data_IF_494416075548
#
_entry.id   IF_494416075548
#
_cell.length_a   1.000
_cell.length_b   1.000
_cell.length_c   1.000
_cell.angle_alpha   90.00
_cell.angle_beta   90.00
_cell.angle_gamma   90.00
#
_symmetry.space_group_name_H-M   'P 1'
#
loop_
_entity.id
_entity.type
_entity.pdbx_description
1 polymer ?
#
# COMPACT_ATOMS: atom_id res chain seq x y z
N UNK A 1 -30.78 4.68 6.39
CA UNK A 1 -31.26 4.16 8.04
C UNK A 1 -29.98 4.34 8.86
N UNK A 2 -29.80 5.73 9.22
CA UNK A 2 -28.42 5.98 10.38
C UNK A 2 -29.05 5.20 11.16
N UNK A 3 -28.12 4.52 11.63
CA UNK A 3 -28.16 4.16 13.06
C UNK A 3 -27.70 4.90 14.22
N UNK A 4 -27.98 5.14 15.30
CA UNK A 4 -27.70 6.01 16.35
C UNK A 4 -26.14 5.98 16.67
N UNK A 5 -25.28 6.86 16.47
CA UNK A 5 -23.70 6.72 16.55
C UNK A 5 -23.39 5.78 18.03
N UNK A 6 -24.63 6.22 19.25
CA UNK A 6 -23.94 5.72 20.43
C UNK A 6 -24.00 3.99 20.43
N UNK A 7 -24.79 3.55 19.41
CA UNK A 7 -24.73 1.83 18.93
C UNK A 7 -24.02 1.45 18.63
N UNK A 8 -23.17 1.96 17.66
CA UNK A 8 -21.94 1.41 16.52
C UNK A 8 -20.48 0.81 17.70
N UNK A 9 -20.42 -0.35 17.42
CA UNK A 9 -19.17 -1.04 17.97
C UNK A 9 -18.01 -0.09 17.63
N UNK A 10 -17.12 0.08 18.71
CA UNK A 10 -16.00 0.17 18.58
C UNK A 10 -14.68 -0.12 18.12
N UNK A 11 -14.05 0.47 16.97
CA UNK A 11 -13.53 -0.43 16.35
C UNK A 11 -11.60 0.47 16.76
N UNK A 12 -10.77 0.01 17.22
CA UNK A 12 -9.68 0.40 17.30
C UNK A 12 -8.82 -0.08 16.40
N UNK A 13 -7.82 0.52 15.74
CA UNK A 13 -6.88 1.06 14.78
C UNK A 13 -5.61 1.24 14.98
N UNK A 14 -4.75 0.32 15.30
CA UNK A 14 -3.03 1.03 15.34
C UNK A 14 -2.49 0.82 13.80
N UNK A 15 -1.58 1.75 14.10
CA UNK A 15 -0.83 1.62 12.66
C UNK A 15 0.09 2.33 13.06
N UNK A 16 1.26 2.48 12.26
CA UNK A 16 2.56 3.51 12.27
C UNK A 16 2.94 4.18 11.36
N UNK A 17 2.36 4.07 9.91
CA UNK A 17 1.98 5.29 9.30
C UNK A 17 0.83 5.55 9.02
N UNK A 18 0.61 6.55 9.41
CA UNK A 18 -0.78 7.32 9.15
C UNK A 18 -0.80 9.09 8.86
N UNK A 19 -0.83 9.63 8.14
CA UNK A 19 -1.24 10.52 7.02
C UNK A 19 -1.20 12.36 8.55
N UNK A 20 -0.71 13.01 8.56
CA UNK A 20 -0.51 14.16 9.36
C UNK A 20 -1.97 14.91 9.03
N UNK A 21 -2.19 14.97 7.87
CA UNK A 21 -3.51 15.41 7.32
C UNK A 21 -3.62 14.73 5.78
N UNK A 22 -4.87 14.81 5.48
CA UNK A 22 -5.40 14.13 4.18
C UNK A 22 -4.84 15.06 3.02
N UNK A 23 -3.69 13.88 2.30
CA UNK A 23 -2.54 14.13 0.75
C UNK A 23 -1.70 15.03 1.45
N UNK A 24 -0.67 14.81 2.73
CA UNK A 24 0.22 15.06 3.13
C UNK A 24 1.67 14.16 2.46
N UNK A 25 1.37 13.47 1.77
CA UNK A 25 2.16 12.97 0.85
C UNK A 25 2.73 11.58 1.72
N UNK A 26 2.27 10.97 2.82
CA UNK A 26 2.30 9.82 3.25
C UNK A 26 0.98 8.63 2.85
N UNK A 27 1.74 7.67 2.50
CA UNK A 27 -0.25 6.49 1.71
C UNK A 27 -0.59 6.28 2.49
N UNK A 28 -2.08 6.84 1.78
CA UNK A 28 -3.54 7.10 2.63
C UNK A 28 -4.49 5.72 2.91
N UNK A 29 -4.03 4.92 2.61
CA UNK A 29 -4.53 3.09 2.33
C UNK A 29 -5.21 3.29 3.94
N UNK A 30 -4.15 3.76 5.31
CA UNK A 30 -4.85 3.23 6.00
C UNK A 30 -6.07 4.00 6.73
N UNK A 31 -5.62 5.30 6.50
CA UNK A 31 -7.24 6.74 6.27
C UNK A 31 -8.11 6.32 5.77
N UNK A 32 -8.21 5.80 4.49
CA UNK A 32 -9.34 5.40 3.45
C UNK A 32 -9.76 4.44 3.73
N UNK A 33 -9.13 3.48 4.52
CA UNK A 33 -9.89 1.94 5.52
C UNK A 33 -10.17 2.53 6.96
N UNK A 34 -10.05 3.99 7.29
CA UNK A 34 -10.52 3.55 8.43
C UNK A 34 -11.70 4.69 8.14
N UNK A 35 -12.03 5.60 6.99
CA UNK A 35 -13.11 6.23 6.93
C UNK A 35 -14.21 5.19 6.26
N UNK A 36 -13.76 4.33 5.46
CA UNK A 36 -14.74 3.28 4.76
C UNK A 36 -15.37 2.75 6.20
N UNK A 37 -14.62 2.50 6.82
CA UNK A 37 -15.59 1.81 8.35
C UNK A 37 -15.87 2.50 8.98
N UNK A 38 -16.01 3.69 8.96
CA UNK A 38 -16.34 4.44 10.08
C UNK A 38 -17.86 5.15 10.15
N UNK A 39 -18.57 4.33 8.97
CA UNK A 39 -20.04 4.17 8.64
C UNK A 39 -20.48 3.72 9.36
N UNK A 40 -20.00 2.18 10.17
CA UNK A 40 -20.58 1.33 10.46
C UNK A 40 -19.99 1.30 11.90
N UNK A 41 -18.86 1.69 11.92
CA UNK A 41 -17.92 1.60 13.77
C UNK A 41 -18.43 2.84 13.99
N UNK A 42 -17.61 3.07 15.46
CA UNK A 42 -17.15 3.86 16.08
C UNK A 42 -15.34 3.98 15.81
N UNK A 43 -14.93 4.88 14.63
CA UNK A 43 -13.55 4.50 14.75
C UNK A 43 -12.23 4.94 15.72
N UNK A 44 -11.65 4.75 16.30
CA UNK A 44 -10.24 5.07 16.96
C UNK A 44 -9.05 4.68 16.45
N UNK A 45 -8.44 5.60 16.21
CA UNK A 45 -6.72 5.34 15.46
C UNK A 45 -5.79 6.25 16.59
N UNK A 46 -4.63 4.65 16.89
CA UNK A 46 -3.65 5.27 17.73
C UNK A 46 -2.39 4.74 16.44
N UNK A 47 -1.86 6.25 16.52
CA UNK A 47 -0.34 6.36 15.74
C UNK A 47 0.75 6.80 16.42
N UNK A 48 1.75 6.53 15.77
CA UNK A 48 3.23 7.71 16.31
C UNK A 48 3.01 8.81 16.15
N UNK A 49 3.22 10.10 16.40
CA UNK A 49 3.65 11.29 16.81
C UNK A 49 4.55 11.45 15.44
N UNK A 50 3.84 12.08 14.14
CA UNK A 50 4.92 13.00 12.83
C UNK A 50 4.99 13.96 13.06
N UNK A 51 6.09 14.62 12.47
CA UNK A 51 6.27 15.84 11.91
C UNK A 51 4.95 16.42 11.41
N UNK A 52 4.45 17.76 11.87
CA UNK A 52 2.99 18.33 11.52
C UNK A 52 2.16 18.12 12.06
N UNK A 53 1.83 16.86 12.86
CA UNK A 53 0.26 16.32 13.06
C UNK A 53 0.06 16.98 14.45
N UNK A 54 -0.93 16.44 14.65
CA UNK A 54 -1.62 16.81 16.02
C UNK A 54 -1.89 15.93 16.68
N UNK A 55 -1.44 15.91 18.20
CA UNK A 55 -1.75 14.85 19.18
C UNK A 55 -3.15 14.11 19.18
N UNK A 56 -3.97 15.01 19.11
CA UNK A 56 -5.64 14.69 18.73
C UNK A 56 -6.20 15.59 17.86
N UNK A 57 -6.71 14.41 16.73
CA UNK A 57 -7.57 15.62 15.71
C UNK A 57 -8.41 14.54 15.11
N UNK A 58 -9.56 14.82 14.62
CA UNK A 58 -10.72 14.43 13.88
C UNK A 58 -10.33 14.35 12.49
N UNK A 59 -10.68 13.49 11.41
CA UNK A 59 -10.45 13.65 10.18
C UNK A 59 -11.85 12.27 9.32
N UNK A 60 -12.69 13.55 8.86
CA UNK A 60 -13.74 12.61 8.73
C UNK A 60 -14.23 12.37 10.28
N UNK A 61 -15.28 11.06 10.01
CA UNK A 61 -15.82 10.49 11.14
C UNK A 61 -14.63 9.37 11.95
N UNK A 62 -13.69 9.71 11.79
CA UNK A 62 -11.92 9.26 12.15
C UNK A 62 -11.52 9.76 13.42
N UNK A 63 -11.52 9.55 14.77
CA UNK A 63 -10.88 9.96 15.86
C UNK A 63 -9.44 9.56 15.66
N UNK A 64 -8.10 10.41 15.88
CA UNK A 64 -6.77 9.99 15.84
C UNK A 64 -6.45 10.24 17.10
N UNK A 65 -5.47 9.76 17.87
CA UNK A 65 -4.73 9.79 18.90
C UNK A 65 -3.27 9.62 18.39
N UNK A 66 -2.29 10.09 18.63
CA UNK A 66 -1.36 9.98 18.16
C UNK A 66 -0.40 9.91 19.93
N UNK A 67 0.66 9.28 20.04
CA UNK A 67 1.45 9.19 21.46
C UNK A 67 2.74 9.82 21.00
N UNK A 68 3.83 10.22 21.55
CA UNK A 68 4.80 10.98 22.04
C UNK A 68 5.81 9.85 22.32
N UNK A 69 6.49 9.26 21.17
CA UNK A 69 7.81 8.12 21.66
C UNK A 69 9.38 8.61 22.19
N UNK A 70 9.24 9.96 21.58
CA UNK A 70 10.98 10.46 21.80
C UNK A 70 10.76 11.72 22.02
N UNK A 71 11.84 12.88 21.88
CA UNK A 71 12.03 14.20 22.34
C UNK A 71 11.70 14.83 20.87
N UNK A 72 11.22 15.64 20.69
CA UNK A 72 10.56 16.11 19.66
C UNK A 72 11.20 16.61 18.59
N UNK A 73 12.48 16.69 19.05
CA UNK A 73 14.23 17.46 18.39
C UNK A 73 14.79 16.21 17.43
N UNK A 74 14.53 15.16 18.14
CA UNK A 74 15.22 13.63 17.91
C UNK A 74 14.31 12.65 17.23
N UNK A 75 13.30 12.84 17.51
CA UNK A 75 12.10 12.08 16.94
C UNK A 75 11.72 11.69 15.36
N UNK A 76 12.25 11.25 14.57
CA UNK A 76 12.07 10.94 13.32
C UNK A 76 12.08 9.36 12.96
N UNK A 77 12.17 8.51 13.70
CA UNK A 77 11.49 7.31 13.01
C UNK A 77 10.75 6.57 12.63
N UNK A 78 9.38 7.34 13.17
CA UNK A 78 8.26 7.59 12.22
C UNK A 78 8.23 8.53 11.00
N UNK A 79 8.61 9.17 10.78
CA UNK A 79 8.67 9.69 9.60
C UNK A 79 9.11 8.72 8.55
N UNK A 80 7.92 8.33 7.94
CA UNK A 80 8.18 7.26 6.65
C UNK A 80 8.11 6.16 7.15
N UNK A 81 9.08 5.13 6.58
CA UNK A 81 9.37 3.86 6.82
C UNK A 81 10.48 3.61 7.47
N UNK A 82 9.80 3.33 8.92
CA UNK A 82 10.67 2.74 9.81
C UNK A 82 11.95 1.99 10.01
N UNK A 83 11.96 1.01 8.58
CA UNK A 83 13.08 -0.14 8.55
C UNK A 83 14.09 0.73 7.79
N UNK A 84 13.57 1.63 6.56
CA UNK A 84 14.69 2.68 5.70
C UNK A 84 14.96 3.39 6.65
N UNK A 85 14.39 4.17 7.61
CA UNK A 85 14.85 4.75 8.73
C UNK A 85 15.98 4.33 9.39
N UNK A 86 15.81 3.04 9.99
CA UNK A 86 16.83 2.64 10.74
C UNK A 86 18.41 2.34 10.20
N UNK A 87 18.44 1.86 8.17
CA UNK A 87 19.11 1.66 7.64
C UNK A 87 19.83 2.92 7.61
N UNK A 88 19.52 3.98 7.25
CA UNK A 88 19.84 5.22 6.98
C UNK A 88 20.38 5.81 7.93
N UNK A 89 19.97 5.65 9.18
CA UNK A 89 21.02 6.40 10.65
C UNK A 89 20.84 5.17 11.73
N UNK A 90 21.56 4.43 11.88
CA UNK A 90 21.61 3.62 13.03
C UNK A 90 21.60 4.29 14.43
N UNK A 91 21.82 5.72 14.51
CA UNK A 91 21.99 6.05 16.04
C UNK A 91 19.65 5.60 16.47
N UNK A 92 19.06 5.89 15.37
CA UNK A 92 17.37 5.66 15.66
C UNK A 92 17.24 4.18 16.42
N UNK A 93 17.83 3.31 16.41
CA UNK A 93 17.86 2.27 16.98
C UNK A 93 17.71 2.54 18.57
N UNK A 94 18.36 3.62 18.90
CA UNK A 94 17.67 3.97 20.34
C UNK A 94 16.41 4.45 20.78
N UNK A 95 15.82 5.20 19.58
CA UNK A 95 14.36 5.39 19.89
C UNK A 95 13.25 4.19 19.92
N UNK A 96 13.88 2.80 19.54
CA UNK A 96 13.04 1.57 19.11
C UNK A 96 12.49 1.13 20.56
N UNK A 97 13.17 1.22 21.55
CA UNK A 97 12.54 0.57 22.60
C UNK A 97 11.45 1.09 23.24
N UNK A 98 11.89 2.71 23.04
CA UNK A 98 10.63 3.43 23.40
C UNK A 98 9.54 4.25 23.21
N UNK A 99 9.46 3.63 21.53
CA UNK A 99 8.26 3.38 20.46
C UNK A 99 7.66 2.04 20.71
N UNK A 100 8.00 1.42 21.14
CA UNK A 100 7.22 0.00 21.74
C UNK A 100 6.99 0.41 22.91
N UNK A 101 7.52 1.07 24.08
CA UNK A 101 6.95 0.81 25.20
C UNK A 101 5.73 1.96 25.07
N UNK A 102 6.22 3.36 24.49
CA UNK A 102 4.55 4.33 24.45
C UNK A 102 3.38 4.04 23.54
N UNK A 103 3.70 3.05 22.71
CA UNK A 103 2.80 2.70 21.88
C UNK A 103 1.88 1.45 22.69
N UNK A 104 2.63 1.00 23.39
CA UNK A 104 2.26 -0.05 24.44
C UNK A 104 1.41 0.59 25.69
N UNK A 105 1.46 1.76 25.97
CA UNK A 105 0.86 2.80 27.02
C UNK A 105 -0.40 3.20 26.41
N UNK A 106 0.29 4.02 24.75
CA UNK A 106 -1.23 4.63 24.25
C UNK A 106 -2.28 3.41 24.06
N UNK A 107 -1.68 2.14 23.53
CA UNK A 107 -2.92 1.30 23.21
C UNK A 107 -3.73 0.80 24.63
N UNK A 108 -3.27 0.54 25.46
CA UNK A 108 -3.78 0.20 27.20
C UNK A 108 -4.42 1.39 27.74
N UNK A 109 -4.25 2.75 27.16
CA UNK A 109 -4.61 3.85 27.64
C UNK A 109 -5.94 3.96 27.03
N UNK A 110 -5.92 3.80 25.72
CA UNK A 110 -7.11 4.01 24.58
C UNK A 110 -7.70 2.63 24.76
N UNK A 111 -7.62 1.70 24.89
CA UNK A 111 -8.52 0.40 25.27
C UNK A 111 -9.57 0.70 26.49
N UNK A 112 -8.45 1.31 27.37
CA UNK A 112 -9.30 1.60 28.80
C UNK A 112 -10.14 2.91 28.96
N UNK A 113 -10.14 3.57 27.78
CA UNK A 113 -11.22 4.43 27.32
C UNK A 113 -12.03 4.15 26.55
N UNK A 114 -11.89 4.22 25.49
CA UNK A 114 -12.66 4.19 24.41
C UNK A 114 -13.85 2.54 24.12
N UNK A 115 -12.89 1.25 24.96
CA UNK A 115 -13.92 0.28 25.83
C UNK A 115 -14.13 -0.74 24.40
N UNK A 116 -13.00 -0.59 23.37
CA UNK A 116 -13.37 -1.05 21.82
C UNK A 116 -13.93 -2.51 21.55
N UNK A 117 -14.56 -2.88 20.46
CA UNK A 117 -15.33 -4.42 20.59
C UNK A 117 -14.19 -5.10 20.24
N UNK A 118 -13.39 -4.60 19.23
CA UNK A 118 -12.18 -5.28 18.17
C UNK A 118 -11.27 -4.24 17.96
N UNK A 119 -9.75 -4.73 17.38
CA UNK A 119 -8.88 -4.50 16.86
C UNK A 119 -8.18 -4.50 15.69
N UNK A 120 -8.08 -3.66 14.90
CA UNK A 120 -7.49 -3.51 13.45
C UNK A 120 -6.09 -3.16 13.46
N UNK A 121 -4.84 -3.90 13.51
CA UNK A 121 -3.54 -3.56 13.75
C UNK A 121 -2.53 -4.10 12.57
N UNK A 122 -1.83 -3.07 11.66
CA UNK A 122 -1.16 -2.76 10.85
C UNK A 122 -0.24 -3.23 11.10
N UNK A 123 0.45 -4.13 10.15
CA UNK A 123 1.60 -5.13 10.36
C UNK A 123 1.83 -6.07 11.78
N UNK A 124 1.84 -7.43 11.31
CA UNK A 124 2.32 -8.28 12.35
C UNK A 124 3.18 -7.43 13.24
N UNK A 125 4.13 -6.95 13.45
CA UNK A 125 5.60 -5.81 13.89
C UNK A 125 5.40 -4.54 13.98
N UNK A 126 5.63 -3.71 14.66
CA UNK A 126 5.13 -3.61 15.65
C UNK A 126 3.77 -3.70 16.40
N UNK A 127 2.55 -3.30 15.62
CA UNK A 127 1.23 -3.64 16.14
C UNK A 127 0.69 -4.83 16.84
N UNK A 128 0.76 -5.62 15.80
CA UNK A 128 0.14 -6.88 15.91
C UNK A 128 1.37 -7.41 17.46
N UNK A 129 2.43 -7.70 17.33
CA UNK A 129 3.03 -7.83 18.94
C UNK A 129 2.44 -6.94 19.73
N UNK A 130 2.55 -6.04 19.87
CA UNK A 130 2.41 -4.74 20.43
C UNK A 130 0.11 -5.48 21.39
N UNK A 131 0.07 -5.18 20.60
CA UNK A 131 -1.46 -5.30 21.13
C UNK A 131 -1.85 -6.46 21.21
N UNK A 132 -0.82 -7.99 21.00
CA UNK A 132 -1.43 -8.91 21.52
C UNK A 132 -0.73 -9.13 23.32
N UNK A 133 0.02 -8.29 23.26
CA UNK A 133 0.39 -7.92 25.03
C UNK A 133 -0.16 -7.35 25.27
N UNK A 134 -0.83 -6.40 25.32
CA UNK A 134 -1.35 -5.33 25.58
C UNK A 134 -2.89 -5.30 25.88
N UNK A 135 -3.16 -5.87 24.68
CA UNK A 135 -5.46 -5.54 24.89
C UNK A 135 -5.95 -6.84 25.03
N UNK A 136 -5.56 -8.00 25.98
CA UNK A 136 -6.00 -9.01 26.45
C UNK A 136 -6.44 -9.57 25.71
N UNK A 137 -7.87 -10.30 26.15
CA UNK A 137 -8.58 -10.78 24.88
C UNK A 137 -9.95 -9.97 24.22
N UNK A 138 -9.16 -8.69 23.85
CA UNK A 138 -9.31 -7.87 22.53
C UNK A 138 -9.77 -9.21 21.28
N UNK A 139 -10.90 -9.10 20.48
CA UNK A 139 -10.44 -9.67 19.25
C UNK A 139 -9.67 -9.03 18.22
N UNK A 140 -8.75 -9.34 17.43
CA UNK A 140 -7.57 -8.64 16.67
C UNK A 140 -7.83 -9.76 14.95
N UNK A 141 -7.93 -8.69 14.29
CA UNK A 141 -7.79 -8.49 12.83
C UNK A 141 -6.35 -7.86 13.26
N UNK A 142 -5.47 -8.58 11.90
CA UNK A 142 -3.76 -7.92 11.78
C UNK A 142 -3.43 -7.80 10.24
N UNK A 143 -3.47 -7.43 9.83
CA UNK A 143 -3.07 -6.84 8.15
C UNK A 143 -1.52 -6.89 8.01
N UNK A 144 -1.09 -7.87 7.37
CA UNK A 144 0.70 -7.51 6.88
C UNK A 144 0.21 -7.07 5.44
N UNK A 145 1.29 -6.29 5.23
CA UNK A 145 1.67 -5.51 4.12
C UNK A 145 3.62 -5.73 3.15
N UNK A 146 3.50 -6.54 3.85
CA UNK A 146 4.98 -7.40 3.01
C UNK A 146 6.12 -7.06 4.06
N UNK A 147 6.41 -6.03 4.44
CA UNK A 147 7.76 -5.82 4.73
C UNK A 147 7.83 -6.22 6.18
N UNK A 148 6.89 -6.66 6.96
CA UNK A 148 7.04 -7.20 8.31
C UNK A 148 7.19 -8.18 8.09
N UNK A 149 6.45 -9.01 7.12
CA UNK A 149 6.26 -10.93 7.15
C UNK A 149 7.90 -11.49 6.33
N UNK A 150 8.05 -10.52 5.54
CA UNK A 150 9.28 -10.89 4.74
C UNK A 150 10.72 -10.69 5.22
N UNK A 151 10.68 -9.17 5.98
CA UNK A 151 11.61 -8.90 6.72
C UNK A 151 11.75 -9.56 7.76
N UNK A 152 12.77 -8.98 9.21
CA UNK A 152 12.87 -9.52 10.52
C UNK A 152 13.17 -11.25 10.79
N UNK A 153 14.06 -11.88 9.84
CA UNK A 153 13.90 -13.05 9.99
C UNK A 153 14.79 -14.04 11.39
N UNK A 154 14.85 -12.91 11.82
CA UNK A 154 15.82 -13.41 13.02
C UNK A 154 14.72 -14.14 14.32
N UNK A 155 15.30 -15.47 14.75
CA UNK A 155 14.17 -16.65 15.19
C UNK A 155 13.56 -16.15 16.34
N UNK A 156 13.94 -15.46 17.30
CA UNK A 156 13.15 -14.45 18.25
C UNK A 156 11.75 -13.84 17.71
N UNK A 157 12.32 -13.13 16.68
CA UNK A 157 10.97 -12.25 15.43
C UNK A 157 10.42 -12.92 15.19
N UNK A 158 10.83 -13.94 14.87
CA UNK A 158 9.83 -15.31 14.29
C UNK A 158 9.29 -16.15 15.05
N UNK A 159 9.62 -16.25 15.73
CA UNK A 159 8.68 -16.74 17.64
C UNK A 159 7.29 -15.94 17.72
N UNK A 160 7.71 -14.77 17.86
CA UNK A 160 7.03 -13.08 17.70
C UNK A 160 6.06 -13.08 16.94
N UNK A 161 6.06 -13.73 15.50
CA UNK A 161 5.23 -13.59 14.11
C UNK A 161 4.62 -14.66 14.56
N UNK A 162 4.93 -15.79 15.17
CA UNK A 162 4.02 -17.01 14.74
C UNK A 162 2.78 -16.72 16.18
N UNK A 163 3.36 -15.92 17.40
CA UNK A 163 2.41 -15.77 18.83
C UNK A 163 1.41 -14.65 17.95
N UNK A 164 1.88 -13.94 17.13
CA UNK A 164 0.79 -12.97 16.90
C UNK A 164 0.01 -13.78 15.95
N UNK A 165 0.62 -14.47 15.09
CA UNK A 165 -0.40 -15.05 14.00
C UNK A 165 -1.65 -16.34 14.90
N UNK A 166 -0.94 -16.97 15.11
CA UNK A 166 -1.61 -17.70 16.23
C UNK A 166 -2.67 -17.10 16.74
N UNK A 167 -2.69 -15.75 17.46
CA UNK A 167 -3.85 -14.98 18.35
C UNK A 167 -4.54 -14.11 17.60
N UNK A 168 -4.45 -14.17 16.32
CA UNK A 168 -5.10 -13.16 15.50
C UNK A 168 -6.53 -14.00 15.37
N UNK A 169 -7.95 -13.52 15.26
CA UNK A 169 -9.19 -13.72 14.57
C UNK A 169 -9.07 -13.86 13.42
N UNK A 170 -8.73 -12.79 12.41
CA UNK A 170 -8.22 -12.99 11.28
C UNK A 170 -7.02 -12.37 10.74
N UNK A 171 -6.51 -12.70 9.81
CA UNK A 171 -5.59 -11.97 9.02
C UNK A 171 -5.05 -11.81 7.78
N UNK A 172 -4.89 -10.62 7.09
CA UNK A 172 -5.09 -9.74 5.82
C UNK A 172 -3.63 -10.13 5.65
N UNK A 173 -3.93 -10.40 3.74
CA UNK A 173 -2.25 -9.60 3.40
C UNK A 173 -3.03 -9.33 2.08
N UNK A 174 -1.47 -9.37 0.68
CA UNK A 174 -1.82 -8.38 -0.10
C UNK A 174 -2.12 -9.56 -1.69
N UNK A 175 -1.18 -10.95 -0.94
CA UNK A 175 -1.13 -11.69 -2.25
C UNK A 175 -1.27 -13.25 -1.79
N UNK A 176 -1.25 -14.40 -2.91
CA UNK A 176 -1.09 -15.30 -2.50
C UNK A 176 0.29 -15.99 -2.22
N UNK A 177 1.04 -15.56 -2.13
CA UNK A 177 2.62 -15.51 -2.11
C UNK A 177 2.34 -15.60 -0.29
N UNK A 178 2.21 -14.29 0.05
CA UNK A 178 1.80 -13.86 1.37
C UNK A 178 0.98 -14.97 2.07
N UNK A 179 0.05 -15.05 1.49
CA UNK A 179 -0.90 -16.06 2.54
C UNK A 179 -0.24 -17.55 2.58
N UNK A 180 0.37 -17.67 1.35
CA UNK A 180 1.36 -19.86 1.79
C UNK A 180 2.13 -19.14 2.85
N UNK A 181 3.19 -17.93 2.97
CA UNK A 181 4.07 -17.36 3.88
C UNK A 181 2.91 -17.48 5.06
N UNK A 182 1.98 -16.99 5.56
CA UNK A 182 1.34 -16.80 6.66
C UNK A 182 1.51 -18.27 7.03
N UNK A 183 0.97 -19.31 6.59
CA UNK A 183 0.83 -20.33 6.32
C UNK A 183 2.11 -21.48 7.15
N UNK A 184 3.23 -20.78 6.75
CA UNK A 184 4.28 -21.45 7.08
C UNK A 184 4.49 -21.02 8.46
N UNK A 185 4.48 -19.95 9.08
CA UNK A 185 4.40 -19.13 9.94
C UNK A 185 3.14 -19.79 11.47
N UNK A 186 1.92 -20.85 10.67
CA UNK A 186 1.29 -21.00 11.39
C UNK A 186 0.01 -20.54 11.61
N UNK A 187 -0.39 -19.91 10.36
CA UNK A 187 -1.75 -19.94 10.08
C UNK A 187 -2.21 -20.21 10.15
N UNK A 188 -3.84 -20.67 10.73
CA UNK A 188 -4.60 -21.82 10.05
C UNK A 188 -5.64 -20.77 8.53
N UNK A 189 -6.08 -22.13 8.03
CA UNK A 189 -6.43 -21.30 6.51
C UNK A 189 -7.72 -20.68 6.84
N UNK A 190 -8.76 -20.72 7.94
CA UNK A 190 -9.60 -19.85 8.27
C UNK A 190 -9.67 -18.40 8.35
N UNK A 191 -8.12 -18.02 8.67
CA UNK A 191 -7.37 -17.39 9.61
C UNK A 191 -6.92 -16.44 8.07
N UNK A 192 -6.56 -16.84 7.28
CA UNK A 192 -6.04 -16.11 6.10
C UNK A 192 -6.94 -15.80 4.96
N UNK A 193 -6.99 -14.34 5.00
CA UNK A 193 -7.50 -13.48 3.78
C UNK A 193 -7.19 -12.30 2.64
N UNK A 194 -6.75 -12.97 1.75
CA UNK A 194 -6.14 -12.04 0.78
C UNK A 194 -7.11 -11.05 0.45
N UNK A 195 -6.55 -9.93 1.38
CA UNK A 195 -7.54 -8.35 0.96
C UNK A 195 -6.36 -7.30 0.80
N UNK A 196 -5.97 -7.08 -0.69
CA UNK A 196 -4.86 -5.79 -0.70
C UNK A 196 -5.22 -4.85 -0.45
N UNK A 197 -5.00 -3.20 -0.39
CA UNK A 197 -5.05 -2.32 0.17
C UNK A 197 -6.49 -2.20 -0.91
N UNK A 198 -7.16 -0.85 -0.71
CA UNK A 198 -8.33 -0.27 -1.49
C UNK A 198 -8.06 0.83 -2.37
N UNK A 199 -8.06 1.38 -3.48
CA UNK A 199 -8.01 2.66 -4.21
C UNK A 199 -9.08 3.01 -3.87
N UNK A 200 -8.37 4.90 -3.51
CA UNK A 200 -10.05 5.83 -3.71
C UNK A 200 -9.85 6.35 -5.22
N UNK A 201 -11.07 5.38 -5.91
CA UNK A 201 -11.14 6.01 -7.39
C UNK A 201 -11.82 7.40 -7.51
N UNK A 202 -12.56 8.38 -6.72
CA UNK A 202 -13.07 9.39 -7.04
C UNK A 202 -12.41 10.57 -7.22
N UNK A 203 -11.12 10.66 -7.17
CA UNK A 203 -10.54 11.44 -7.26
C UNK A 203 -9.52 11.31 -9.04
N UNK A 204 -9.49 9.82 -9.56
CA UNK A 204 -9.32 9.20 -10.85
C UNK A 204 -10.22 8.96 -11.97
N UNK A 205 -11.48 9.05 -11.51
CA UNK A 205 -13.13 9.27 -12.12
C UNK A 205 -12.78 10.57 -12.39
N UNK A 206 -12.82 11.47 -11.44
CA UNK A 206 -13.13 13.06 -12.10
C UNK A 206 -11.78 13.31 -12.74
N UNK A 207 -10.98 12.61 -12.93
CA UNK A 207 -9.19 13.36 -13.87
C UNK A 207 -10.11 12.78 -15.19
N UNK A 208 -10.42 11.31 -15.22
CA UNK A 208 -11.11 10.89 -16.80
C UNK A 208 -11.74 11.55 -16.95
N UNK A 209 -12.66 11.96 -16.73
CA UNK A 209 -13.48 12.78 -17.34
C UNK A 209 -13.16 14.15 -17.84
N UNK A 210 -12.46 14.70 -17.32
CA UNK A 210 -11.88 15.76 -17.69
C UNK A 210 -10.61 16.04 -18.34
N UNK A 211 -9.63 14.61 -18.37
CA UNK A 211 -8.34 14.74 -19.13
C UNK A 211 -8.76 14.17 -20.44
N UNK A 212 -8.33 14.10 -21.30
CA UNK A 212 -7.84 13.58 -22.64
C UNK A 212 -6.95 12.67 -22.92
N UNK A 213 -6.84 11.89 -23.08
CA UNK A 213 -5.77 10.26 -23.08
C UNK A 213 -4.92 10.35 -24.24
N UNK A 214 -3.34 10.64 -23.62
CA UNK A 214 -2.38 11.17 -25.02
C UNK A 214 -2.13 9.89 -25.37
N UNK A 215 -2.57 10.41 -26.81
CA UNK A 215 -1.68 8.81 -27.47
C UNK A 215 -0.24 8.74 -27.55
N UNK A 216 -0.09 7.13 -27.68
CA UNK A 216 1.32 6.97 -26.97
C UNK A 216 1.80 7.52 -26.04
N UNK A 217 1.46 7.33 -24.46
CA UNK A 217 2.04 8.44 -23.50
C UNK A 217 2.19 7.15 -22.60
N UNK A 218 2.93 6.99 -21.94
CA UNK A 218 3.83 5.58 -21.32
C UNK A 218 3.98 6.72 -19.68
N UNK A 219 3.57 5.77 -18.87
CA UNK A 219 3.66 6.29 -17.23
C UNK A 219 4.35 5.09 -16.63
N UNK A 220 5.06 5.93 -15.70
CA UNK A 220 5.43 4.48 -14.71
C UNK A 220 5.32 5.57 -13.30
N UNK A 221 5.09 5.08 -12.48
CA UNK A 221 4.42 5.42 -10.85
C UNK A 221 5.17 4.08 -9.84
N UNK A 222 5.88 5.36 -8.96
CA UNK A 222 6.27 4.59 -8.12
C UNK A 222 7.69 5.13 -7.31
N UNK A 223 8.31 4.67 -5.98
CA UNK A 223 9.22 5.75 -5.57
C UNK A 223 10.85 4.41 -6.46
N UNK A 224 11.28 5.67 -6.47
CA UNK A 224 12.97 4.90 -7.31
C UNK A 224 13.73 4.37 -6.47
N UNK A 225 13.19 3.18 -6.21
CA UNK A 225 13.90 2.38 -5.68
C UNK A 225 13.82 0.93 -6.88
N UNK A 226 15.36 -0.23 -5.83
CA UNK A 226 16.12 -1.25 -7.03
C UNK A 226 14.25 -1.98 -7.16
N UNK A 227 13.49 -2.15 -6.62
CA UNK A 227 12.42 -3.22 -6.77
C UNK A 227 11.31 -2.95 -7.33
N UNK A 228 10.81 -1.28 -8.01
CA UNK A 228 10.18 -0.96 -8.64
C UNK A 228 10.65 -0.93 -10.18
N UNK A 229 12.11 -1.40 -10.57
CA UNK A 229 12.62 -1.76 -11.38
C UNK A 229 12.52 -0.61 -12.60
N UNK A 230 12.37 0.64 -12.27
CA UNK A 230 12.50 2.10 -13.14
C UNK A 230 14.13 1.98 -14.04
N UNK A 231 15.11 0.91 -13.65
CA UNK A 231 16.11 0.79 -14.64
C UNK A 231 15.82 -0.25 -15.66
N UNK A 232 15.05 -0.82 -15.28
CA UNK A 232 14.64 -2.19 -16.53
C UNK A 232 13.47 -1.48 -17.47
N UNK A 233 12.54 -0.34 -17.02
CA UNK A 233 11.99 0.73 -18.04
C UNK A 233 13.11 1.14 -18.89
N UNK A 234 14.09 2.00 -18.37
CA UNK A 234 15.45 2.89 -19.11
C UNK A 234 16.11 1.61 -20.29
N UNK A 235 16.07 0.64 -19.69
CA UNK A 235 16.82 -0.52 -20.20
C UNK A 235 15.78 -1.11 -21.71
N UNK A 236 14.64 -1.13 -21.47
CA UNK A 236 13.53 -0.94 -22.32
C UNK A 236 13.20 0.04 -23.40
N UNK A 237 13.29 1.07 -22.46
CA UNK A 237 13.09 2.08 -23.96
C UNK A 237 14.50 2.12 -25.23
N UNK A 238 15.70 1.61 -24.79
CA UNK A 238 16.50 1.89 -25.14
C UNK A 238 16.17 0.57 -26.69
N UNK A 239 15.35 -0.49 -26.59
CA UNK A 239 15.13 -1.50 -27.12
C UNK A 239 13.77 -1.69 -28.02
N UNK A 240 13.05 -0.29 -27.80
CA UNK A 240 11.76 -0.51 -28.52
C UNK A 240 12.39 0.15 -29.85
N UNK A 241 10.77 -0.51 -30.90
CA UNK A 241 11.10 -0.24 -31.86
C UNK A 241 10.16 0.69 -32.42
N UNK A 242 8.91 1.27 -31.32
CA UNK A 242 7.68 2.09 -31.83
C UNK A 242 8.18 3.22 -30.05
N UNK A 243 8.73 4.16 -31.27
CA UNK A 243 8.48 5.65 -30.16
C UNK A 243 7.24 5.80 -29.36
N UNK A 244 7.58 5.91 -28.31
CA UNK A 244 6.33 6.73 -27.08
C UNK A 244 6.15 8.12 -27.27
N UNK A 245 5.15 8.86 -27.45
CA UNK A 245 5.27 10.18 -27.86
C UNK A 245 5.69 10.54 -26.42
N UNK A 246 5.75 10.17 -25.20
CA UNK A 246 6.09 10.78 -24.01
C UNK A 246 6.04 9.36 -22.97
N UNK A 247 7.46 9.56 -22.08
CA UNK A 247 7.60 8.83 -21.01
C UNK A 247 7.27 9.67 -19.93
N UNK A 248 6.56 8.99 -19.07
CA UNK A 248 6.34 10.28 -17.69
C UNK A 248 6.89 9.03 -16.51
N UNK A 249 7.90 9.76 -15.83
CA UNK A 249 8.28 8.84 -14.66
C UNK A 249 7.95 9.74 -13.33
N UNK A 250 7.00 9.26 -12.38
CA UNK A 250 6.16 9.88 -11.31
C UNK A 250 6.51 9.55 -9.96
N UNK A 251 7.14 9.72 -9.13
CA UNK A 251 7.67 9.62 -8.03
C UNK A 251 9.12 10.03 -7.58
N UNK A 252 9.72 9.86 -6.29
CA UNK A 252 11.06 10.20 -5.74
C UNK A 252 12.04 8.73 -5.42
N UNK A 253 13.36 8.94 -5.20
CA UNK A 253 14.02 8.09 -4.54
C UNK A 253 15.69 7.86 -4.62
N UNK A 254 16.34 7.48 -3.64
CA UNK A 254 17.78 7.23 -4.18
C UNK A 254 18.43 7.29 -5.14
N UNK A 255 17.60 6.34 -6.29
CA UNK A 255 17.66 6.17 -7.50
C UNK A 255 17.75 7.47 -8.85
N UNK A 256 16.83 8.48 -8.23
CA UNK A 256 16.70 9.73 -9.40
C UNK A 256 17.32 9.79 -10.33
N UNK A 257 18.43 10.60 -9.07
CA UNK A 257 19.69 11.03 -9.94
C UNK A 257 20.47 10.26 -11.13
N UNK A 258 20.68 9.08 -10.57
CA UNK A 258 21.19 8.14 -11.67
C UNK A 258 20.35 7.67 -12.90
N UNK A 259 18.85 7.91 -12.98
CA UNK A 259 17.96 7.26 -13.66
C UNK A 259 18.28 8.52 -14.45
N UNK A 260 17.53 9.91 -13.99
CA UNK A 260 17.82 11.20 -14.38
C UNK A 260 19.17 11.77 -15.65
N UNK A 261 20.13 11.38 -14.89
CA UNK A 261 21.40 11.21 -15.95
C UNK A 261 21.79 9.92 -16.63
N UNK A 262 20.88 8.99 -17.03
CA UNK A 262 20.99 7.96 -18.03
C UNK A 262 19.99 8.17 -19.21
N UNK A 263 18.85 8.83 -18.13
CA UNK A 263 17.36 8.99 -19.27
C UNK A 263 17.55 9.81 -20.60
N UNK A 264 16.83 9.11 -21.56
CA UNK A 264 17.14 10.65 -22.84
C UNK A 264 16.04 11.76 -22.56
N UNK A 265 16.62 12.45 -23.79
CA UNK A 265 14.78 13.52 -23.81
C UNK A 265 13.62 13.05 -24.04
N UNK A 266 13.36 12.27 -24.00
CA UNK A 266 11.86 11.57 -24.27
C UNK A 266 11.58 11.13 -22.66
N UNK A 267 12.07 11.08 -21.82
CA UNK A 267 11.75 10.68 -20.60
C UNK A 267 11.57 12.01 -19.31
N UNK A 268 10.60 12.43 -18.93
CA UNK A 268 10.14 13.37 -17.87
C UNK A 268 9.76 12.22 -16.63
N UNK A 269 10.89 13.17 -15.72
CA UNK A 269 10.76 13.09 -13.93
C UNK A 269 10.01 14.13 -13.29
N UNK A 270 9.20 13.61 -12.93
CA UNK A 270 8.40 14.70 -12.26
C UNK A 270 7.82 15.06 -11.37
N UNK A 271 8.98 13.56 -10.56
CA UNK A 271 8.74 14.34 -8.44
C UNK A 271 7.29 13.37 -8.81
N UNK A 272 7.67 13.27 -6.88
CA UNK A 272 6.44 13.08 -5.86
C UNK A 272 4.95 13.73 -6.52
N UNK A 273 3.50 13.52 -6.72
CA UNK A 273 2.64 14.47 -7.35
C UNK A 273 1.79 14.35 -5.78
N UNK A 274 0.71 15.24 -5.66
CA UNK A 274 -0.53 15.46 -5.01
C UNK A 274 -1.46 14.32 -5.38
N UNK A 275 -2.41 13.99 -4.64
CA UNK A 275 -3.34 12.72 -5.21
C UNK A 275 -4.16 12.98 -6.53
N UNK A 276 -4.24 14.11 -6.59
CA UNK A 276 -5.07 14.96 -8.05
C UNK A 276 -4.18 15.16 -9.14
N UNK A 277 -3.44 15.60 -8.77
CA UNK A 277 -1.81 15.84 -9.86
C UNK A 277 -1.61 13.81 -10.32
N UNK A 278 -1.66 13.15 -9.08
CA UNK A 278 -1.10 11.87 -9.71
C UNK A 278 -2.53 10.94 -10.96
N UNK A 279 -3.76 11.00 -10.14
CA UNK A 279 -4.92 11.06 -11.08
C UNK A 279 -4.95 11.63 -12.41
N UNK A 280 -4.43 13.40 -12.48
CA UNK A 280 -4.29 13.58 -13.70
C UNK A 280 -3.12 13.06 -14.51
N UNK A 281 -2.12 12.68 -13.75
CA UNK A 281 -1.57 11.32 -15.05
C UNK A 281 -1.56 10.27 -15.71
N UNK A 282 -2.27 9.66 -14.75
CA UNK A 282 -3.41 8.49 -14.92
C UNK A 282 -4.10 8.40 -15.78
N UNK A 283 -5.16 9.77 -15.88
CA UNK A 283 -6.31 10.00 -16.94
C UNK A 283 -5.06 10.40 -18.72
N UNK A 284 -4.11 10.88 -18.22
CA UNK A 284 -3.44 11.06 -19.80
C UNK A 284 -2.87 10.01 -20.28
N UNK A 285 -2.46 8.86 -19.52
CA UNK A 285 -1.57 7.63 -19.87
C UNK A 285 -2.70 6.86 -20.40
N UNK A 286 -2.03 6.42 -22.29
CA UNK A 286 -2.62 5.54 -22.40
C UNK A 286 -1.92 4.08 -22.13
N UNK A 287 -0.24 4.04 -21.55
CA UNK A 287 0.31 2.50 -21.31
C UNK A 287 0.79 3.09 -19.58
N UNK A 288 0.38 1.41 -18.52
CA UNK A 288 1.21 1.90 -17.17
C UNK A 288 1.96 0.90 -17.16
N UNK A 289 3.51 1.18 -16.76
CA UNK A 289 4.37 0.36 -16.41
C UNK A 289 4.37 -0.33 -14.66
N UNK A 290 5.04 -1.28 -14.88
CA UNK A 290 4.77 -1.98 -13.26
C UNK A 290 6.11 -2.70 -13.51
N UNK A 291 7.41 -2.95 -14.39
CA UNK A 291 8.39 -3.80 -14.55
C UNK A 291 9.16 -3.89 -12.97
N UNK A 292 8.60 -4.23 -12.05
CA UNK A 292 8.88 -4.50 -10.58
C UNK A 292 9.50 -5.75 -10.36
N UNK A 293 10.91 -5.45 -9.96
CA UNK A 293 12.22 -6.78 -9.24
C UNK A 293 12.50 -7.46 -8.62
N UNK A 294 12.28 -8.17 -7.91
CA UNK A 294 12.89 -8.99 -6.35
C UNK A 294 14.29 -7.86 -6.18
N UNK A 295 14.39 -7.36 -5.46
CA UNK A 295 15.50 -6.53 -4.55
C UNK A 295 16.55 -7.61 -4.39
N UNK A 296 17.78 -6.61 -4.68
CA UNK A 296 19.22 -7.87 -4.20
C UNK A 296 19.04 -8.48 -2.88
N UNK A 297 18.67 -7.52 -1.62
CA UNK A 297 18.52 -7.91 -0.43
C UNK A 297 17.37 -8.83 -0.19
N UNK A 298 16.51 -9.38 -0.80
CA UNK A 298 15.08 -10.35 -0.89
C UNK A 298 14.14 -9.11 -0.57
N UNK A 299 14.38 -7.85 -0.42
CA UNK A 299 13.02 -7.17 -0.84
C UNK A 299 12.07 -7.24 -1.99
N UNK A 300 10.69 -7.67 -1.57
CA UNK A 300 9.87 -7.58 -2.74
C UNK A 300 8.70 -6.79 -2.93
N UNK A 301 8.16 -6.29 -3.82
CA UNK A 301 6.80 -5.44 -3.74
C UNK A 301 5.39 -6.89 -3.87
N UNK A 302 4.38 -6.26 -2.57
CA UNK A 302 3.59 -7.26 -2.69
C UNK A 302 2.56 -6.37 -4.13
N UNK A 303 0.80 -6.45 -3.57
CA UNK A 303 0.36 -5.49 -4.76
C UNK A 303 0.56 -4.02 -4.75
N UNK A 304 1.29 -3.41 -5.49
CA UNK A 304 1.62 -1.88 -6.13
C UNK A 304 0.07 -1.41 -6.08
N UNK A 305 -0.01 -0.57 -4.76
CA UNK A 305 -1.42 0.58 -5.35
C UNK A 305 -1.86 1.38 -6.50
N UNK A 306 -0.19 1.44 -6.64
CA UNK A 306 -0.05 2.80 -8.14
C UNK A 306 -0.68 1.40 -9.06
N UNK A 307 -0.84 0.14 -9.64
CA UNK A 307 -1.26 -0.42 -10.10
C UNK A 307 -2.36 -0.52 -10.54
N UNK A 308 -3.37 -0.86 -9.42
CA UNK A 308 -4.69 -0.52 -9.13
C UNK A 308 -5.38 0.91 -9.29
N UNK A 309 -4.78 1.46 -9.30
CA UNK A 309 -5.15 2.93 -9.73
C UNK A 309 -4.93 3.43 -11.03
N UNK A 310 -3.81 2.87 -11.88
CA UNK A 310 -3.53 2.91 -13.12
C UNK A 310 -4.91 2.13 -13.95
N UNK A 311 -4.78 0.69 -13.15
CA UNK A 311 -6.39 -0.03 -14.05
C UNK A 311 -7.44 0.94 -13.51
N UNK A 312 -7.64 1.62 -13.00
CA UNK A 312 -8.98 2.47 -12.26
C UNK A 312 -8.95 3.72 -13.43
N UNK A 313 -8.01 3.79 -13.85
CA UNK A 313 -8.25 5.28 -14.82
C UNK A 313 -8.28 4.48 -16.14
N UNK A 314 -8.64 3.29 -16.21
CA UNK A 314 -8.70 2.35 -17.50
C UNK A 314 -7.21 2.31 -18.37
N UNK A 315 -5.81 2.53 -17.41
CA UNK A 315 -4.61 2.30 -18.77
C UNK A 315 -4.27 1.05 -18.92
N UNK A 316 -3.73 0.61 -20.30
CA UNK A 316 -3.28 -0.67 -20.66
C UNK A 316 -1.85 -0.88 -19.76
N UNK A 317 -2.21 -1.85 -19.02
CA UNK A 317 -1.49 -2.58 -17.99
C UNK A 317 -0.03 -3.34 -18.38
N UNK A 318 1.34 -3.41 -18.02
CA UNK A 318 2.18 -4.04 -18.93
C UNK A 318 3.06 -3.90 -17.20
N UNK A 319 3.50 -5.40 -17.21
CA UNK A 319 3.98 -5.27 -15.68
C UNK A 319 4.46 -6.84 -15.63
N UNK A 320 5.50 -6.59 -14.14
CA UNK A 320 5.92 -8.11 -14.07
C UNK A 320 5.41 -8.87 -13.74
N UNK A 321 5.66 -10.35 -14.03
CA UNK A 321 4.88 -11.57 -13.18
C UNK A 321 5.62 -11.59 -12.14
N UNK A 322 5.34 -11.25 -11.59
CA UNK A 322 5.74 -10.99 -9.58
C UNK A 322 4.37 -11.23 -9.31
N UNK A 323 4.80 -11.78 -7.87
CA UNK A 323 3.71 -12.38 -6.80
C UNK A 323 2.92 -10.94 -6.76
N UNK A 324 1.46 -10.83 -6.24
CA UNK A 324 0.54 -9.96 -6.27
C UNK A 324 0.63 -9.51 -7.45
N UNK A 325 0.92 -9.06 -7.96
CA UNK A 325 0.75 -8.45 -9.43
C UNK A 325 0.08 -9.96 -10.44
N UNK A 326 0.97 -10.97 -10.38
CA UNK A 326 -0.17 -11.99 -11.23
C UNK A 326 -1.37 -12.56 -10.33
N UNK A 327 -2.08 -12.12 -8.92
CA UNK A 327 -3.20 -12.45 -8.25
C UNK A 327 -4.29 -11.12 -8.95
N UNK A 328 -3.54 -10.44 -9.35
CA UNK A 328 -4.36 -9.53 -10.17
C UNK A 328 -4.64 -9.03 -12.11
N UNK A 329 -3.46 -9.47 -12.65
CA UNK A 329 -3.40 -9.04 -13.48
C UNK A 329 -3.53 -10.60 -14.59
N UNK A 330 -3.94 -10.74 -15.71
CA UNK A 330 -4.26 -11.49 -16.35
C UNK A 330 -3.53 -11.24 -17.49
N UNK A 331 -2.39 -12.25 -18.22
CA UNK A 331 -2.12 -12.10 -19.23
C UNK A 331 -2.51 -11.87 -20.30
N UNK A 332 -2.60 -10.86 -21.28
CA UNK A 332 -3.52 -10.85 -22.86
C UNK A 332 -5.08 -10.46 -22.13
N UNK A 333 -5.50 -10.43 -21.05
CA UNK A 333 -7.10 -10.12 -20.79
C UNK A 333 -6.88 -9.19 -20.20
N UNK A 334 -6.25 -8.60 -18.75
CA UNK A 334 -7.02 -7.09 -18.45
C UNK A 334 -5.03 -6.43 -18.28
N UNK A 335 -4.12 -7.19 -19.05
CA UNK A 335 -2.71 -6.44 -19.00
C UNK A 335 -1.71 -7.45 -19.82
N UNK A 336 -0.38 -6.82 -20.17
CA UNK A 336 0.47 -7.80 -20.13
C UNK A 336 1.26 -8.08 -19.01
N UNK A 337 1.61 -9.26 -18.72
CA UNK A 337 2.87 -9.60 -17.82
C UNK A 337 4.04 -10.28 -18.59
N UNK A 338 5.03 -10.00 -17.59
CA UNK A 338 6.70 -9.99 -18.56
C UNK A 338 7.37 -10.64 -17.74
N UNK A 339 8.60 -11.18 -17.96
CA UNK A 339 9.34 -11.92 -17.14
C UNK A 339 10.08 -10.61 -15.94
N UNK A 340 10.43 -10.55 -14.93
CA UNK A 340 10.70 -9.47 -14.21
C UNK A 340 12.37 -9.85 -14.71
N UNK A 341 12.78 -7.99 -14.69
CA UNK A 341 14.18 -8.08 -15.28
C UNK A 341 14.41 -8.33 -16.73
N UNK A 342 13.32 -8.56 -17.26
CA UNK A 342 13.70 -8.77 -18.75
C UNK A 342 13.39 -7.03 -19.46
N UNK A 343 14.01 -6.51 -20.12
CA UNK A 343 13.76 -5.22 -20.56
C UNK A 343 13.56 -5.83 -22.39
N UNK A 344 14.07 -6.65 -23.02
CA UNK A 344 13.69 -6.81 -23.96
C UNK A 344 12.02 -7.37 -24.35
N UNK A 345 11.40 -8.26 -23.47
CA UNK A 345 10.11 -8.57 -23.02
C UNK A 345 9.39 -7.04 -22.87
N UNK A 346 9.95 -6.67 -21.82
CA UNK A 346 9.14 -4.80 -21.64
C UNK A 346 8.86 -4.07 -23.35
N UNK A 347 9.86 -4.21 -23.79
CA UNK A 347 10.05 -3.40 -25.28
C UNK A 347 9.08 -3.86 -25.98
N UNK A 348 9.12 -4.91 -25.85
CA UNK A 348 8.19 -6.16 -27.16
C UNK A 348 6.47 -5.76 -26.42
N UNK A 349 6.44 -5.85 -25.28
CA UNK A 349 4.77 -5.69 -24.93
C UNK A 349 4.59 -4.03 -24.97
N UNK A 350 5.51 -3.06 -24.90
CA UNK A 350 4.92 -2.17 -25.15
C UNK A 350 4.74 -1.29 -26.46
N UNK A 351 5.81 -2.11 -27.51
CA UNK A 351 5.59 -2.20 -28.62
C UNK A 351 4.33 -2.41 -29.30
N UNK A 352 3.40 -3.74 -28.76
CA UNK A 352 2.65 -4.21 -29.21
C UNK A 352 1.63 -3.45 -29.30
N UNK A 353 1.43 -2.94 -28.10
CA UNK A 353 0.10 -1.79 -27.81
C UNK A 353 0.34 -0.17 -27.85
N UNK A 354 1.68 -0.03 -28.60
CA UNK A 354 1.63 1.28 -29.17
C UNK A 354 1.61 0.86 -30.82
N UNK A 355 1.78 -0.11 -31.73
CA UNK A 355 1.60 -0.11 -32.84
C UNK A 355 -0.06 -1.03 -32.85
N UNK A 356 -1.27 -1.70 -31.61
CA UNK A 356 -2.31 -1.75 -31.88
C UNK A 356 -2.89 -1.02 -30.81
N UNK A 357 -3.44 0.40 -31.02
CA UNK A 357 -4.55 0.62 -29.77
C UNK A 357 -5.70 0.20 -29.49
N UNK A 358 -6.28 -0.76 -30.70
CA UNK A 358 -7.52 -1.37 -29.77
C UNK A 358 -6.98 -2.22 -28.97
N UNK A 359 -6.00 -3.09 -29.15
CA UNK A 359 -5.70 -3.90 -27.92
C UNK A 359 -5.31 -3.04 -26.46
N UNK A 360 -4.50 -2.12 -26.70
CA UNK A 360 -4.40 -1.43 -25.63
C UNK A 360 -6.00 -0.58 -25.03
N UNK A 361 -6.66 -0.05 -26.07
CA UNK A 361 -7.92 0.13 -25.69
C UNK A 361 -9.22 -1.20 -24.80
N UNK A 362 -8.91 -2.40 -25.23
CA UNK A 362 -9.55 -3.61 -24.57
C UNK A 362 -8.90 -4.18 -23.39
N UNK A 363 -7.61 -3.95 -23.43
CA UNK A 363 -6.84 -4.25 -22.20
C UNK A 363 -6.88 -3.14 -21.45
N UNK A 364 -6.77 -1.87 -21.14
CA UNK A 364 -7.57 -0.80 -20.11
C UNK A 364 -8.93 -0.86 -20.03
N UNK A 365 -9.74 -1.39 -20.90
CA UNK A 365 -11.30 -1.09 -20.35
C UNK A 365 -11.46 -2.52 -19.00
N UNK A 366 -10.76 -3.33 -19.31
CA UNK A 366 -10.57 -4.99 -18.62
C UNK A 366 -10.07 -4.74 -17.46
N UNK A 367 -8.76 -4.27 -17.25
CA UNK A 367 -8.40 -3.71 -16.02
C UNK A 367 -9.09 -2.67 -15.78
N UNK A 368 -9.68 -2.08 -15.97
CA UNK A 368 -10.67 -0.71 -15.34
C UNK A 368 -11.77 -1.74 -14.65
N UNK A 369 -12.64 -2.72 -15.03
CA UNK A 369 -13.40 -3.50 -14.64
C UNK A 369 -12.98 -4.49 -13.39
N UNK A 370 -11.86 -4.85 -13.44
CA UNK A 370 -11.18 -5.85 -12.39
C UNK A 370 -10.77 -4.59 -11.38
N UNK A 371 -10.14 -3.45 -11.47
CA UNK A 371 -10.28 -2.31 -10.40
C UNK A 371 -10.85 -2.62 -9.38
N UNK A 372 -12.39 -2.53 -9.92
CA UNK A 372 -13.65 -2.06 -9.17
C UNK A 372 -13.75 -2.79 -7.72
N UNK A 373 -13.01 -4.25 -8.15
CA UNK A 373 -12.78 -5.43 -6.85
C UNK A 373 -12.42 -4.74 -5.41
N UNK A 374 -11.62 -3.80 -5.95
CA UNK A 374 -10.37 -2.94 -4.96
C UNK A 374 -10.20 -1.38 -4.71
N UNK A 375 -12.08 -0.86 -4.83
CA UNK A 375 -12.39 0.41 -4.45
C UNK A 375 -12.28 0.12 -3.03
N UNK A 376 -11.92 1.18 -2.36
CA UNK A 376 -12.02 1.55 -0.75
C UNK A 376 -13.20 0.99 -0.55
N UNK A 377 -14.32 1.12 -0.88
CA UNK A 377 -15.72 0.76 -0.53
C UNK A 377 -15.88 -0.79 -0.83
N UNK A 378 -15.44 -1.58 -1.65
CA UNK A 378 -15.38 -3.04 -1.92
C UNK A 378 -14.28 -3.56 -0.95
N UNK A 379 -13.07 -3.04 -0.37
CA UNK A 379 -12.43 -3.78 0.41
C UNK A 379 -13.04 -3.24 1.72
N UNK A 380 -13.52 -2.11 1.77
CA UNK A 380 -14.51 -2.14 3.58
C UNK A 380 -15.38 -2.84 3.40
N UNK A 381 -16.19 -3.42 2.61
CA UNK A 381 -17.05 -4.56 3.03
C UNK A 381 -16.31 -6.06 3.07
N UNK A 382 -15.17 -6.14 2.61
CA UNK A 382 -14.44 -7.27 3.26
C UNK A 382 -14.30 -7.25 4.66
N UNK A 383 -13.56 -5.91 4.70
CA UNK A 383 -13.33 -5.48 6.48
C UNK A 383 -14.63 -5.77 7.20
N UNK A 384 -15.43 -5.19 6.89
CA UNK A 384 -16.67 -5.58 7.71
C UNK A 384 -16.88 -6.87 7.83
N UNK A 385 -17.09 -7.64 6.91
CA UNK A 385 -17.20 -8.99 7.35
C UNK A 385 -16.81 -9.78 8.25
N UNK A 386 -14.97 -9.84 7.89
CA UNK A 386 -13.72 -10.31 8.87
C UNK A 386 -13.95 -9.37 10.49
N UNK A 387 -14.25 -8.27 10.46
CA UNK A 387 -14.66 -7.27 11.94
C UNK A 387 -15.89 -8.32 12.84
N UNK A 388 -17.03 -8.14 11.58
CA UNK A 388 -18.05 -8.88 11.96
C UNK A 388 -17.87 -10.57 12.56
N UNK A 389 -16.93 -11.73 11.93
CA UNK A 389 -16.59 -12.59 12.64
C UNK A 389 -15.12 -12.76 13.38
N UNK A 390 -14.79 -11.63 13.68
CA UNK A 390 -13.90 -11.52 14.69
C UNK A 390 -15.38 -11.17 15.88
N UNK A 391 -16.30 -10.48 15.84
CA UNK A 391 -16.96 -10.61 17.08
C UNK A 391 -18.04 -11.47 17.12
N UNK A 392 -17.99 -12.57 16.31
CA UNK A 392 -18.77 -13.67 16.61
C UNK A 392 -20.37 -13.50 15.99
N UNK A 393 -20.44 -12.30 15.23
CA UNK A 393 -21.52 -12.42 14.21
C UNK A 393 -21.72 -12.84 13.13
#
# INVERSE_FOLDING_TARGET
>A
MHRDPASRPTLLVAASTFPAEPGDGTPGFVLDLALALADDHRVVVVAPMTKGAATHQRIGDVEVRRYHYFPSRWRDLADGAIVDNLRAKPVRWLQVPFFFASMAIALRREAARSRPDVALLHWIIPQGAVGKLVLGSLPRVVTTLGGDLYALRHPVLQRVKRAVIRSAASITCMSTDMAAELRKLGARDEQVHIVPMGVDTAPITAAVAREQRTPGRVLFVGRLVEKKGATVLLDALERMREQPAEVVVVGDGPLRGALEARAGSAVSFVGARSKDGLAAEYAQAGIALYPSVPAANGDRDGLPVALLEAMSAGCAIVASAVPGIVDVVEDGVNGLLVTPGDAGALAAAVDRLLADPALASRLGAAAQETAAAYTVEAVGDRYRTLIAGALGR
#
